data_IF_857424324055
#
_entry.id   IF_857424324055
#
_cell.length_a   1.000
_cell.length_b   1.000
_cell.length_c   1.000
_cell.angle_alpha   90.00
_cell.angle_beta   90.00
_cell.angle_gamma   90.00
#
_symmetry.space_group_name_H-M   'P 1'
#
loop_
_entity.id
_entity.type
_entity.pdbx_description
1 polymer ?
#
# COMPACT_ATOMS: atom_id res chain seq x y z
N UNK A 1 -20.41 0.02 -7.41
CA UNK A 1 -20.19 -0.30 -8.46
C UNK A 1 -18.56 -0.44 -8.81
N UNK A 2 -18.12 -1.30 -9.26
CA UNK A 2 -16.81 -1.30 -10.13
C UNK A 2 -16.53 -0.02 -10.71
N UNK A 3 -15.50 0.75 -11.04
CA UNK A 3 -15.12 1.52 -11.73
C UNK A 3 -15.12 1.49 -13.10
N UNK A 4 -15.91 1.65 -13.79
CA UNK A 4 -15.93 1.76 -15.20
C UNK A 4 -14.78 1.76 -15.53
N UNK A 5 -13.85 0.90 -16.56
CA UNK A 5 -12.16 1.38 -17.00
C UNK A 5 -12.69 2.11 -18.11
N UNK A 6 -11.34 3.07 -18.22
CA UNK A 6 -11.31 3.81 -19.63
C UNK A 6 -10.34 3.14 -19.91
N UNK A 7 -10.62 2.73 -21.17
CA UNK A 7 -9.76 1.81 -22.38
C UNK A 7 -9.10 3.35 -23.17
N UNK A 8 -7.59 2.92 -23.46
CA UNK A 8 -6.90 3.93 -24.79
C UNK A 8 -7.81 4.30 -25.33
N UNK A 9 -8.43 4.12 -26.48
CA UNK A 9 -9.46 4.44 -27.48
C UNK A 9 -10.17 5.59 -26.93
N UNK A 10 -10.74 5.37 -25.47
CA UNK A 10 -12.13 6.06 -24.71
C UNK A 10 -11.40 7.05 -25.01
N UNK A 11 -10.29 7.73 -23.90
CA UNK A 11 -10.03 9.04 -24.00
C UNK A 11 -10.06 9.69 -25.00
N UNK A 12 -10.31 11.37 -24.58
CA UNK A 12 -10.05 12.32 -25.58
C UNK A 12 -9.15 12.09 -26.53
N UNK A 13 -9.07 12.78 -27.62
CA UNK A 13 -7.84 12.94 -28.59
C UNK A 13 -6.79 13.72 -27.91
N UNK A 14 -6.90 14.89 -27.59
CA UNK A 14 -5.96 15.94 -27.09
C UNK A 14 -5.49 15.21 -25.78
N UNK A 15 -6.59 14.18 -24.61
CA UNK A 15 -5.54 13.66 -23.93
C UNK A 15 -4.40 12.39 -24.39
N UNK A 16 -4.59 11.82 -25.49
CA UNK A 16 -3.81 11.15 -26.18
C UNK A 16 -2.27 11.77 -26.40
N UNK A 17 -3.00 12.43 -27.25
CA UNK A 17 -1.81 13.93 -27.73
C UNK A 17 -0.64 14.49 -26.35
N UNK A 18 -1.52 14.67 -25.68
CA UNK A 18 -0.65 15.13 -24.31
C UNK A 18 0.37 13.66 -23.85
N UNK A 19 -0.42 12.67 -23.62
CA UNK A 19 0.55 11.32 -23.03
C UNK A 19 1.42 10.94 -24.11
N UNK A 20 1.27 10.95 -25.40
CA UNK A 20 2.38 10.80 -26.66
C UNK A 20 3.12 11.66 -26.29
N UNK A 21 3.31 13.12 -26.18
CA UNK A 21 4.15 13.80 -25.69
C UNK A 21 5.47 13.53 -24.63
N UNK A 22 4.14 12.79 -23.55
CA UNK A 22 5.50 13.08 -22.01
C UNK A 22 5.76 11.28 -22.54
N UNK A 23 5.43 10.24 -23.22
CA UNK A 23 5.83 8.68 -23.53
C UNK A 23 6.39 8.55 -24.60
N UNK A 24 6.37 9.59 -25.53
CA UNK A 24 6.36 9.00 -27.22
C UNK A 24 5.44 8.50 -27.71
N UNK A 25 5.68 8.31 -28.83
CA UNK A 25 4.00 7.71 -29.67
C UNK A 25 3.50 6.35 -29.29
N UNK A 26 2.50 6.05 -28.97
CA UNK A 26 1.77 4.70 -28.58
C UNK A 26 2.23 3.73 -29.77
N UNK A 27 2.63 2.74 -29.57
CA UNK A 27 2.23 1.40 -30.23
C UNK A 27 1.39 0.91 -30.10
N UNK A 28 1.41 0.70 -28.75
CA UNK A 28 -0.16 -0.51 -28.39
C UNK A 28 -0.35 0.04 -27.03
N UNK A 29 -1.56 -0.15 -26.57
CA UNK A 29 -2.11 0.00 -25.28
C UNK A 29 -2.89 -1.25 -24.72
N UNK A 30 -3.07 -1.79 -23.56
CA UNK A 30 -3.48 -2.53 -23.24
C UNK A 30 -4.53 -2.33 -21.53
N UNK A 31 -5.70 -2.27 -21.64
CA UNK A 31 -6.02 -1.97 -19.92
C UNK A 31 -5.89 -2.81 -19.04
N UNK A 32 -5.64 -2.41 -17.97
CA UNK A 32 -5.02 -3.53 -17.01
C UNK A 32 -6.13 -3.85 -15.80
N UNK A 33 -6.53 -5.41 -15.51
CA UNK A 33 -7.77 -5.65 -15.10
C UNK A 33 -7.70 -5.56 -13.51
N UNK A 34 -6.40 -5.66 -12.92
CA UNK A 34 -5.71 -5.30 -11.82
C UNK A 34 -5.99 -4.12 -11.08
N UNK A 35 -5.83 -3.46 -9.75
CA UNK A 35 -5.71 -2.29 -9.36
C UNK A 35 -7.42 -1.89 -9.32
N UNK A 36 -8.37 -1.57 -8.42
CA UNK A 36 -9.35 -1.03 -8.75
C UNK A 36 -9.67 0.20 -8.65
N UNK A 37 -8.45 0.99 -8.68
CA UNK A 37 -8.53 2.45 -7.49
C UNK A 37 -8.91 3.88 -8.68
N UNK A 38 -8.37 3.56 -10.12
CA UNK A 38 -8.65 4.44 -11.12
C UNK A 38 -9.35 3.96 -12.09
N UNK A 39 -10.04 5.00 -13.00
CA UNK A 39 -10.72 4.25 -14.25
C UNK A 39 -9.94 4.08 -15.38
N UNK A 40 -8.42 4.97 -15.29
CA UNK A 40 -7.32 4.68 -16.31
C UNK A 40 -6.49 3.69 -15.39
N UNK A 41 -6.23 2.61 -15.84
CA UNK A 41 -4.89 1.71 -15.92
C UNK A 41 -4.36 0.94 -17.29
N UNK A 42 -3.63 1.55 -17.87
CA UNK A 42 -3.08 1.30 -18.62
C UNK A 42 -1.49 1.27 -19.11
N UNK A 43 -1.23 -0.28 -19.76
CA UNK A 43 0.24 -0.67 -19.93
C UNK A 43 0.41 0.12 -21.48
N UNK A 44 1.13 1.08 -21.70
CA UNK A 44 1.77 1.34 -23.10
C UNK A 44 2.71 1.14 -23.48
N UNK A 45 2.64 0.22 -24.35
CA UNK A 45 3.96 0.17 -25.27
C UNK A 45 4.71 1.07 -26.77
N UNK A 46 5.47 1.52 -26.04
CA UNK A 46 6.19 2.86 -26.92
C UNK A 46 6.92 2.97 -27.35
N UNK A 47 7.66 4.29 -28.10
CA UNK A 47 9.18 3.63 -28.98
C UNK A 47 10.31 3.58 -27.83
N UNK A 48 9.86 4.53 -26.88
CA UNK A 48 10.99 4.17 -25.52
C UNK A 48 11.17 2.99 -24.80
N UNK A 49 10.02 2.49 -24.55
CA UNK A 49 9.77 1.51 -23.56
C UNK A 49 7.95 1.31 -23.00
N UNK A 50 8.13 0.84 -22.01
CA UNK A 50 6.68 0.57 -21.32
C UNK A 50 6.18 1.49 -20.25
N UNK A 51 5.28 2.14 -20.52
CA UNK A 51 4.60 2.76 -19.28
C UNK A 51 3.64 2.53 -18.78
N UNK A 52 3.75 2.34 -17.33
CA UNK A 52 2.13 2.41 -16.80
C UNK A 52 1.77 3.80 -16.45
N UNK A 53 0.25 3.67 -17.19
CA UNK A 53 -0.66 5.00 -16.83
C UNK A 53 -1.85 4.99 -16.02
N UNK A 54 -1.65 5.68 -15.17
CA UNK A 54 -2.46 5.90 -14.00
C UNK A 54 -3.62 7.38 -14.14
N UNK A 55 -4.76 7.57 -14.15
CA UNK A 55 -5.40 8.78 -14.38
C UNK A 55 -6.91 8.63 -14.07
N UNK A 56 -7.37 9.75 -14.11
CA UNK A 56 -9.01 9.94 -13.80
C UNK A 56 -9.22 11.35 -13.95
N UNK A 57 -10.52 11.56 -14.40
CA UNK A 57 -11.34 12.92 -14.33
C UNK A 57 -11.08 13.77 -12.82
N UNK A 58 -10.52 15.26 -13.13
CA UNK A 58 -10.65 16.17 -11.97
C UNK A 58 -11.83 15.90 -10.76
N UNK A 59 -13.15 15.57 -11.08
CA UNK A 59 -14.30 15.19 -10.50
C UNK A 59 -14.70 14.45 -9.89
N UNK A 60 -13.11 13.49 -10.10
CA UNK A 60 -13.75 11.64 -9.66
C UNK A 60 -12.73 11.74 -7.85
N UNK A 61 -13.66 11.34 -7.15
CA UNK A 61 -13.05 11.36 -5.68
C UNK A 61 -12.28 11.00 -5.10
N UNK A 62 -11.36 10.10 -5.68
CA UNK A 62 -9.85 9.84 -5.85
C UNK A 62 -8.98 10.19 -6.22
N UNK A 63 -8.93 11.71 -6.62
CA UNK A 63 -7.87 12.68 -6.97
C UNK A 63 -7.49 12.82 -6.10
N UNK A 64 -7.96 13.28 -4.93
CA UNK A 64 -6.76 13.54 -3.64
C UNK A 64 -5.84 12.41 -3.49
N UNK A 65 -6.25 11.39 -3.97
CA UNK A 65 -5.94 10.09 -3.32
C UNK A 65 -4.70 10.32 -4.51
N UNK A 66 -4.75 10.14 -5.77
CA UNK A 66 -3.89 10.37 -6.73
C UNK A 66 -2.78 11.02 -6.76
N UNK A 67 -3.30 12.52 -6.27
CA UNK A 67 -2.34 13.51 -5.97
C UNK A 67 -1.29 12.78 -4.95
N UNK A 68 -1.40 13.02 -3.85
CA UNK A 68 -0.81 12.50 -2.60
C UNK A 68 0.13 11.18 -2.92
N UNK A 69 -0.43 10.66 -4.32
CA UNK A 69 0.47 9.73 -4.80
C UNK A 69 1.84 9.55 -5.70
N UNK A 70 1.35 10.70 -6.77
CA UNK A 70 2.42 11.34 -7.67
C UNK A 70 3.36 12.53 -6.29
N UNK A 71 2.96 12.52 -5.33
CA UNK A 71 3.87 13.41 -4.38
C UNK A 71 5.09 12.63 -4.31
N UNK A 72 4.38 11.35 -3.16
CA UNK A 72 5.32 10.77 -2.71
C UNK A 72 6.11 10.02 -3.05
N UNK A 73 5.89 9.36 -4.66
CA UNK A 73 6.29 8.88 -5.55
C UNK A 73 7.76 8.96 -5.84
N UNK A 74 8.17 10.66 -5.93
CA UNK A 74 9.11 11.81 -5.80
C UNK A 74 10.12 11.02 -4.62
N UNK A 75 9.74 10.37 -3.60
CA UNK A 75 11.12 10.18 -2.33
C UNK A 75 10.68 8.63 -1.94
N UNK A 76 10.07 8.19 -3.08
CA UNK A 76 10.53 6.23 -2.46
C UNK A 76 10.70 5.72 -3.50
N UNK A 77 11.79 6.59 -4.29
CA UNK A 77 12.26 5.40 -6.12
C UNK A 77 13.13 4.84 -5.26
N UNK A 78 13.76 4.38 -4.16
CA UNK A 78 14.53 3.27 -3.73
C UNK A 78 13.55 1.92 -3.14
N UNK A 79 12.31 1.67 -3.61
CA UNK A 79 11.33 1.20 -2.86
C UNK A 79 10.10 0.88 -4.42
N UNK A 80 9.73 1.91 -4.81
CA UNK A 80 9.11 2.23 -5.64
C UNK A 80 9.39 2.18 -7.32
N UNK A 81 8.46 1.89 -8.27
CA UNK A 81 8.60 2.16 -9.37
C UNK A 81 8.32 4.22 -9.42
N UNK A 82 9.51 4.56 -10.48
CA UNK A 82 9.23 5.65 -10.70
C UNK A 82 8.20 6.65 -11.32
N UNK A 83 8.15 7.83 -10.83
CA UNK A 83 6.87 9.13 -11.40
C UNK A 83 8.03 9.29 -12.77
N UNK A 84 7.17 9.38 -13.37
CA UNK A 84 8.41 9.67 -15.04
C UNK A 84 7.10 10.95 -15.23
N UNK A 85 6.01 11.16 -15.48
CA UNK A 85 5.70 12.24 -15.09
C UNK A 85 3.96 12.47 -14.88
N UNK A 86 3.51 13.85 -14.81
CA UNK A 86 2.15 13.86 -14.58
C UNK A 86 1.83 14.74 -15.12
N UNK A 87 0.19 14.84 -15.56
CA UNK A 87 -0.42 15.84 -16.25
C UNK A 87 -1.81 15.92 -16.29
N UNK A 88 -2.15 17.48 -16.36
CA UNK A 88 -3.49 17.77 -15.88
C UNK A 88 -4.24 18.14 -17.15
N UNK A 89 -4.78 17.73 -17.90
CA UNK A 89 -5.43 18.36 -19.15
C UNK A 89 -6.77 17.97 -19.77
N UNK A 90 -7.88 18.74 -20.36
CA UNK A 90 -9.46 18.72 -20.57
C UNK A 90 -9.54 18.08 -19.17
N UNK A 91 -9.75 18.03 -17.76
CA UNK A 91 -10.01 17.79 -16.67
C UNK A 91 -9.64 16.67 -15.99
N UNK A 92 -9.08 15.77 -16.99
CA UNK A 92 -8.02 14.46 -16.64
C UNK A 92 -6.38 14.58 -15.71
N UNK A 93 -6.35 13.96 -14.61
CA UNK A 93 -5.30 13.95 -13.59
C UNK A 93 -4.84 12.43 -14.25
N UNK A 94 -3.41 12.91 -14.98
CA UNK A 94 -2.81 11.49 -15.41
C UNK A 94 -1.20 11.18 -14.93
N UNK A 95 -0.89 10.23 -14.37
CA UNK A 95 0.35 9.82 -14.29
C UNK A 95 1.21 8.45 -14.90
N UNK A 96 2.10 9.29 -15.16
CA UNK A 96 3.01 7.48 -16.14
C UNK A 96 4.15 7.24 -15.07
N UNK A 97 4.09 6.10 -14.86
CA UNK A 97 4.90 5.51 -13.86
C UNK A 97 5.63 3.95 -14.68
N UNK A 98 7.15 4.56 -14.21
CA UNK A 98 8.07 2.98 -14.50
C UNK A 98 6.93 1.65 -14.57
N UNK A 99 6.95 0.93 -15.79
CA UNK A 99 6.94 -0.72 -15.69
C UNK A 99 7.50 -0.97 -15.50
N UNK A 100 7.21 -1.83 -13.97
CA UNK A 100 8.57 -2.81 -13.30
C UNK A 100 8.01 -4.04 -13.90
N UNK A 101 8.50 -4.43 -14.41
CA UNK A 101 7.82 -6.27 -15.23
C UNK A 101 8.54 -7.12 -14.15
N UNK A 102 7.70 -7.94 -13.37
CA UNK A 102 7.28 -8.65 -12.79
C UNK A 102 5.99 -9.70 -12.34
N UNK A 103 5.50 -9.99 -11.26
CA UNK A 103 4.38 -10.56 -10.52
C UNK A 103 4.22 -9.85 -9.37
N UNK A 104 2.87 -9.97 -8.98
CA UNK A 104 2.33 -10.01 -7.55
C UNK A 104 3.22 -11.12 -6.64
N UNK A 105 3.80 -10.71 -5.17
CA UNK A 105 3.99 -11.39 -4.76
C UNK A 105 3.16 -12.41 -3.71
N UNK A 106 3.64 -13.76 -3.92
CA UNK A 106 3.02 -14.51 -2.95
C UNK A 106 3.20 -14.08 -1.70
N UNK A 107 1.90 -15.07 -0.53
CA UNK A 107 2.34 -14.23 0.31
C UNK A 107 2.29 -15.84 1.12
N UNK A 108 1.98 -17.13 0.39
CA UNK A 108 1.48 -18.05 1.30
C UNK A 108 2.35 -18.73 1.93
N UNK A 109 2.39 -19.73 3.44
CA UNK A 109 3.30 -20.38 3.45
C UNK A 109 4.48 -21.03 2.68
N UNK A 110 5.82 -20.75 3.12
CA UNK A 110 6.94 -21.32 2.22
C UNK A 110 6.88 -20.66 0.98
N UNK A 111 6.50 -19.55 0.60
CA UNK A 111 6.63 -18.95 -0.62
C UNK A 111 8.29 -18.68 -0.61
N UNK A 112 8.67 -18.69 -2.30
CA UNK A 112 10.14 -17.79 -1.99
C UNK A 112 9.87 -16.25 -1.70
N UNK A 113 8.81 -15.32 -2.52
CA UNK A 113 8.83 -14.06 -1.70
C UNK A 113 9.19 -13.69 -0.48
N UNK A 114 8.66 -14.27 0.08
CA UNK A 114 8.28 -13.35 1.82
C UNK A 114 10.02 -12.58 2.11
N UNK A 115 10.96 -13.19 1.98
CA UNK A 115 12.64 -12.43 2.26
C UNK A 115 12.24 -11.47 1.46
N UNK A 116 12.31 -11.20 0.21
CA UNK A 116 11.92 -9.77 -0.73
C UNK A 116 10.94 -9.22 0.20
N UNK A 117 9.78 -9.37 0.36
CA UNK A 117 8.95 -8.57 1.16
C UNK A 117 9.33 -8.38 2.27
N UNK A 118 9.63 -8.98 3.31
CA UNK A 118 10.63 -8.63 4.67
C UNK A 118 11.74 -7.19 4.07
N UNK A 119 12.17 -7.68 3.35
CA UNK A 119 13.64 -6.66 2.51
C UNK A 119 12.93 -5.22 2.22
N UNK A 120 11.96 -5.22 1.65
CA UNK A 120 11.48 -3.96 1.26
C UNK A 120 10.50 -3.16 2.18
N UNK A 121 10.42 -3.69 3.02
CA UNK A 121 9.53 -2.90 4.79
C UNK A 121 11.16 -2.73 5.22
N UNK A 122 12.22 -3.25 5.23
CA UNK A 122 13.09 -2.56 5.85
C UNK A 122 13.82 -1.67 4.62
N UNK A 123 13.93 -1.56 3.54
CA UNK A 123 14.49 -0.89 2.50
C UNK A 123 13.50 0.32 2.90
N UNK A 124 12.54 0.59 3.08
CA UNK A 124 11.05 2.00 3.32
C UNK A 124 11.36 2.49 4.63
N UNK A 125 11.90 1.55 5.50
CA UNK A 125 11.86 1.91 7.34
C UNK A 125 13.22 3.06 6.83
N UNK A 126 14.30 2.60 6.59
CA UNK A 126 15.31 3.44 5.74
C UNK A 126 15.37 4.74 5.22
N UNK A 127 14.31 4.89 3.99
CA UNK A 127 13.49 6.28 3.43
C UNK A 127 13.37 7.21 4.43
N UNK A 128 14.32 8.61 3.98
CA UNK A 128 13.89 9.77 4.95
C UNK A 128 12.43 9.93 4.63
N UNK A 129 11.71 9.99 5.84
CA UNK A 129 10.55 10.60 5.55
C UNK A 129 10.21 12.13 5.26
N UNK A 130 9.29 12.31 4.17
CA UNK A 130 9.74 14.03 3.50
C UNK A 130 8.57 14.38 4.51
N UNK A 131 8.85 15.69 5.24
CA UNK A 131 7.59 16.44 5.73
C UNK A 131 6.86 16.88 4.55
N UNK A 132 5.68 16.64 4.55
CA UNK A 132 4.44 16.75 3.97
C UNK A 132 3.25 16.53 4.17
N UNK A 133 2.35 17.29 3.61
CA UNK A 133 1.17 18.04 4.78
C UNK A 133 0.09 16.27 4.17
N UNK A 134 -0.03 16.16 3.28
CA UNK A 134 -0.38 14.89 2.47
C UNK A 134 -0.15 13.36 3.25
N UNK A 135 0.84 13.80 3.99
CA UNK A 135 1.13 12.17 5.11
C UNK A 135 -0.09 12.34 5.60
N UNK A 136 -0.66 11.45 6.36
CA UNK A 136 -1.50 10.99 7.13
C UNK A 136 -1.25 10.17 8.26
N UNK A 137 -1.46 10.86 9.68
CA UNK A 137 -0.46 10.58 10.95
C UNK A 137 -1.50 9.78 11.65
N UNK A 138 -1.05 8.86 12.43
CA UNK A 138 -1.58 7.80 12.91
C UNK A 138 -3.26 7.66 14.13
N UNK A 139 -2.90 9.41 14.34
CA UNK A 139 -4.47 10.02 14.77
C UNK A 139 -5.32 9.91 13.76
N UNK A 140 -5.04 10.15 12.72
CA UNK A 140 -6.05 10.03 10.95
C UNK A 140 -6.32 8.85 10.63
N UNK A 141 -5.71 7.54 11.15
CA UNK A 141 -5.85 6.22 10.96
C UNK A 141 -6.79 5.36 11.71
N UNK A 142 -6.00 5.72 13.28
CA UNK A 142 -6.25 4.97 13.99
C UNK A 142 -7.14 5.70 15.83
N UNK A 143 -7.17 7.14 15.01
CA UNK A 143 -7.50 7.93 16.52
C UNK A 143 -9.08 7.61 16.85
N UNK A 144 -9.81 7.25 15.90
CA UNK A 144 -11.16 6.89 16.26
C UNK A 144 -11.09 5.56 16.82
N UNK A 145 -9.79 4.79 17.49
CA UNK A 145 -10.37 3.19 17.64
C UNK A 145 -9.25 2.80 18.75
N UNK A 146 -8.42 4.02 19.41
CA UNK A 146 -7.98 3.72 20.35
C UNK A 146 -8.74 4.76 21.40
N UNK A 147 -8.74 3.72 22.77
CA UNK A 147 -9.69 4.45 23.97
C UNK A 147 -9.03 5.51 24.63
N UNK A 148 -8.03 5.38 24.90
CA UNK A 148 -6.82 5.96 25.60
C UNK A 148 -6.17 7.01 24.58
N UNK A 149 -6.16 8.11 24.39
CA UNK A 149 -5.28 9.14 23.60
C UNK A 149 -3.80 9.45 23.87
N UNK A 150 -3.27 8.76 25.23
CA UNK A 150 -2.09 8.42 25.47
C UNK A 150 -1.58 6.99 24.51
N UNK A 151 -2.25 6.34 24.54
CA UNK A 151 -1.57 4.72 23.96
C UNK A 151 -1.66 5.58 22.11
N UNK A 152 -2.42 6.39 21.56
CA UNK A 152 -2.07 6.98 20.38
C UNK A 152 -0.99 7.31 20.11
N UNK A 153 -0.06 7.80 21.67
CA UNK A 153 1.22 8.04 21.08
C UNK A 153 2.44 7.17 20.55
N UNK A 154 2.06 5.96 20.95
CA UNK A 154 2.61 4.54 20.99
C UNK A 154 2.64 4.37 19.30
N UNK A 155 1.93 5.23 18.61
CA UNK A 155 2.02 4.88 17.40
C UNK A 155 2.47 5.85 16.90
N UNK A 156 2.96 7.07 17.29
CA UNK A 156 3.63 8.10 16.38
C UNK A 156 5.13 8.03 16.41
N UNK A 157 5.51 8.59 15.18
CA UNK A 157 7.06 8.42 15.27
C UNK A 157 7.39 9.21 14.00
N UNK A 158 8.31 8.84 13.23
CA UNK A 158 8.96 9.85 11.89
C UNK A 158 9.28 9.16 10.98
N UNK A 159 9.24 8.00 11.11
CA UNK A 159 8.69 7.02 10.16
C UNK A 159 7.73 7.05 8.65
N UNK A 160 8.36 7.12 7.19
CA UNK A 160 7.44 7.02 6.22
C UNK A 160 7.09 5.08 6.42
N UNK A 161 5.67 5.23 6.12
CA UNK A 161 4.96 4.27 6.16
C UNK A 161 3.67 3.65 5.06
N UNK A 162 4.24 2.73 4.77
CA UNK A 162 3.16 2.44 3.46
C UNK A 162 1.67 1.81 3.76
N UNK A 163 1.56 1.13 4.89
CA UNK A 163 0.02 0.79 5.02
C UNK A 163 -0.42 0.16 4.89
N UNK A 164 -0.09 -0.87 3.40
CA UNK A 164 -0.93 -1.59 2.69
C UNK A 164 0.10 -2.25 2.02
N UNK A 165 -0.15 -3.41 2.78
CA UNK A 165 0.63 -4.18 2.58
C UNK A 165 -0.52 -5.74 1.77
N UNK A 166 -1.10 -5.19 0.79
CA UNK A 166 -2.21 -6.24 0.24
C UNK A 166 -0.92 -7.17 -0.98
N UNK A 167 -0.83 -8.25 -0.87
CA UNK A 167 0.06 -8.70 -2.23
C UNK A 167 0.38 -8.13 -3.60
N UNK A 168 -1.36 -7.92 -3.75
CA UNK A 168 -1.47 -7.00 -5.52
C UNK A 168 -0.72 -5.94 -5.11
N UNK A 169 0.22 -5.00 -3.92
CA UNK A 169 0.47 -3.56 -3.97
C UNK A 169 1.98 -4.21 -4.01
N UNK A 170 2.76 -5.62 -3.90
CA UNK A 170 4.05 -5.39 -4.03
C UNK A 170 4.38 -6.31 -5.05
N UNK A 171 5.52 -6.05 -6.27
CA UNK A 171 5.55 -6.51 -7.33
C UNK A 171 7.28 -7.45 -7.13
N UNK A 172 7.25 -8.61 -7.46
CA UNK A 172 8.54 -9.24 -7.67
C UNK A 172 9.10 -9.08 -8.97
N UNK A 173 10.55 -8.74 -9.07
CA UNK A 173 10.94 -8.12 -10.44
C UNK A 173 11.64 -9.44 -10.76
N UNK A 174 12.08 -9.64 -12.08
CA UNK A 174 12.82 -10.86 -12.47
C UNK A 174 14.41 -11.50 -11.70
N UNK A 175 14.51 -9.97 -11.26
CA UNK A 175 16.05 -10.47 -10.14
C UNK A 175 15.30 -11.15 -9.14
N UNK A 176 14.07 -10.82 -8.47
CA UNK A 176 13.61 -11.15 -7.09
C UNK A 176 13.55 -10.13 -6.47
N UNK A 177 13.53 -9.14 -6.49
CA UNK A 177 13.75 -7.49 -5.97
C UNK A 177 11.93 -7.46 -5.71
N UNK A 178 11.88 -7.16 -4.38
CA UNK A 178 10.35 -6.55 -4.52
C UNK A 178 10.16 -5.17 -4.23
N UNK A 179 8.83 -4.09 -4.92
CA UNK A 179 8.76 -3.33 -5.41
C UNK A 179 7.49 -3.02 -4.67
N UNK A 180 7.14 -1.81 -4.39
CA UNK A 180 6.08 -1.60 -3.59
C UNK A 180 5.23 -0.32 -4.58
N UNK A 181 3.67 -0.56 -4.35
CA UNK A 181 2.91 0.24 -5.69
C UNK A 181 2.05 0.61 -4.90
N UNK A 182 1.10 1.48 -5.57
CA UNK A 182 -0.24 2.21 -4.85
C UNK A 182 -0.35 2.79 -3.70
N UNK A 183 0.58 3.90 -3.80
CA UNK A 183 0.61 4.48 -2.68
C UNK A 183 -0.55 5.71 -2.00
N UNK A 184 -1.33 5.21 -2.13
CA UNK A 184 -2.92 5.79 -1.76
C UNK A 184 -3.10 6.51 -0.07
N UNK A 185 -2.39 5.91 0.58
CA UNK A 185 -2.64 5.68 2.33
C UNK A 185 -0.78 6.02 2.94
N UNK A 186 -0.27 6.77 2.63
CA UNK A 186 1.08 6.97 3.62
C UNK A 186 1.21 7.69 4.34
N UNK A 187 1.31 7.18 5.57
CA UNK A 187 1.36 7.34 6.93
C UNK A 187 2.93 7.78 7.26
N UNK A 188 3.35 9.08 8.17
CA UNK A 188 4.21 9.34 9.01
C UNK A 188 3.80 8.57 10.30
N UNK A 189 4.44 7.91 11.04
CA UNK A 189 4.28 6.64 12.13
C UNK A 189 5.49 5.98 12.66
N UNK A 190 5.46 5.18 13.70
CA UNK A 190 6.10 4.98 14.11
C UNK A 190 6.25 3.41 13.38
N UNK A 191 7.53 3.30 13.14
CA UNK A 191 8.58 1.91 11.96
C UNK A 191 7.49 0.62 12.31
N UNK A 192 7.32 0.39 13.24
CA UNK A 192 6.92 -1.20 13.67
C UNK A 192 5.48 -1.22 12.76
N UNK A 193 4.50 -0.35 12.29
CA UNK A 193 3.19 -0.13 12.45
C UNK A 193 3.10 -1.01 10.90
N UNK A 194 4.23 -1.00 9.51
CA UNK A 194 4.04 -1.46 8.68
C UNK A 194 4.57 -3.11 8.77
N UNK A 195 5.48 -3.62 9.56
CA UNK A 195 5.59 -4.93 9.99
C UNK A 195 4.63 -5.29 10.31
N UNK A 196 3.81 -4.77 11.11
CA UNK A 196 2.14 -5.34 11.99
C UNK A 196 1.67 -5.46 10.63
N UNK A 197 1.34 -4.59 10.01
CA UNK A 197 0.47 -4.55 8.57
C UNK A 197 0.91 -5.89 8.14
N UNK A 198 2.37 -6.37 7.60
CA UNK A 198 2.57 -7.03 6.92
C UNK A 198 1.98 -9.05 8.30
N UNK A 199 2.31 -8.74 9.43
CA UNK A 199 2.12 -9.58 10.30
C UNK A 199 0.23 -10.50 10.03
N UNK A 200 -1.11 -9.47 9.29
CA UNK A 200 -1.86 -9.97 9.57
C UNK A 200 -2.22 -10.59 8.22
N UNK A 201 -1.40 -9.47 7.11
CA UNK A 201 -1.92 -10.36 5.77
C UNK A 201 -0.91 -11.51 5.44
N UNK A 202 0.25 -11.84 6.30
CA UNK A 202 0.57 -13.29 6.23
C UNK A 202 -0.41 -14.09 6.94
N UNK A 203 -0.81 -14.49 8.10
CA UNK A 203 -2.02 -14.41 8.82
C UNK A 203 -3.46 -14.95 7.61
N UNK A 204 -3.59 -13.78 7.04
CA UNK A 204 -5.04 -14.08 5.93
C UNK A 204 -4.63 -14.78 4.71
N UNK A 205 -3.49 -15.15 4.46
CA UNK A 205 -2.83 -16.01 3.74
C UNK A 205 -2.37 -17.27 4.10
N UNK A 206 -2.68 -17.56 5.49
CA UNK A 206 -2.59 -19.24 6.04
C UNK A 206 -1.38 -19.18 6.83
N UNK A 207 -0.65 -18.26 7.39
CA UNK A 207 -0.05 -18.63 7.97
C UNK A 207 -0.16 -18.41 9.60
N UNK A 208 0.34 -19.35 10.44
CA UNK A 208 -0.18 -19.10 11.88
C UNK A 208 0.21 -17.74 12.28
N UNK A 209 -0.24 -17.39 13.71
CA UNK A 209 0.08 -16.35 14.15
C UNK A 209 1.58 -16.20 14.79
N UNK A 210 2.14 -17.32 15.29
CA UNK A 210 3.38 -17.32 15.66
C UNK A 210 4.50 -17.36 14.35
N UNK A 211 3.96 -18.33 13.18
CA UNK A 211 4.86 -18.31 11.97
C UNK A 211 5.27 -16.49 11.36
N UNK A 212 3.62 -16.26 10.94
CA UNK A 212 3.45 -14.38 10.52
C UNK A 212 4.60 -13.84 11.42
N UNK A 213 4.12 -13.18 12.95
CA UNK A 213 5.22 -12.41 13.40
C UNK A 213 6.64 -12.92 13.69
N UNK A 214 7.16 -14.41 13.56
CA UNK A 214 8.95 -14.57 13.05
C UNK A 214 9.35 -14.05 11.66
N UNK A 215 8.36 -13.81 10.45
CA UNK A 215 9.05 -13.22 9.91
C UNK A 215 9.40 -11.91 9.99
N UNK A 216 8.89 -11.31 10.31
CA UNK A 216 9.03 -9.70 11.12
C UNK A 216 9.65 -9.51 12.40
N UNK A 217 10.10 -10.51 13.34
CA UNK A 217 10.75 -10.24 14.25
C UNK A 217 12.16 -9.80 14.18
N UNK A 218 13.34 -10.38 13.32
CA UNK A 218 14.11 -9.92 12.96
C UNK A 218 14.17 -8.70 12.19
N UNK A 219 13.20 -7.30 11.95
CA UNK A 219 13.45 -6.33 10.79
C UNK A 219 13.72 -5.58 12.82
N UNK A 220 14.79 -4.58 12.43
CA UNK A 220 14.84 -3.39 13.48
C UNK A 220 13.30 -2.62 13.90
N UNK A 221 12.50 -2.66 12.86
CA UNK A 221 11.20 -1.82 13.40
C UNK A 221 10.46 -2.31 14.31
N UNK A 222 10.33 -4.07 14.11
CA UNK A 222 9.73 -4.87 15.04
C UNK A 222 10.82 -4.55 16.48
N UNK A 223 11.61 -5.21 16.16
CA UNK A 223 12.43 -5.73 16.99
C UNK A 223 12.52 -4.19 18.46
N UNK A 224 12.95 -3.56 17.99
CA UNK A 224 12.36 -1.63 18.68
C UNK A 224 11.11 -1.36 19.55
N UNK A 225 10.45 -2.01 18.73
CA UNK A 225 8.72 -2.00 19.59
C UNK A 225 8.42 -2.57 20.61
N UNK A 226 7.87 -1.91 21.63
CA UNK A 226 7.42 -2.21 22.67
C UNK A 226 6.20 -3.20 22.40
N UNK A 227 6.20 -4.23 23.40
CA UNK A 227 5.12 -5.43 23.05
C UNK A 227 3.71 -4.22 23.32
N UNK A 228 3.80 -3.40 24.19
CA UNK A 228 2.58 -3.17 24.67
C UNK A 228 2.20 -1.75 23.44
N UNK A 229 2.83 -1.63 22.70
CA UNK A 229 2.74 -0.37 21.58
C UNK A 229 2.06 -1.39 20.14
N UNK A 230 2.59 -2.64 20.01
CA UNK A 230 2.30 -3.71 18.79
C UNK A 230 0.61 -3.93 19.68
N UNK A 231 0.93 -4.37 20.70
CA UNK A 231 -0.73 -4.72 21.25
C UNK A 231 -1.78 -3.55 21.09
N UNK A 232 -1.32 -1.97 21.08
CA UNK A 232 -2.33 -0.96 21.00
C UNK A 232 -2.47 -1.14 19.62
N UNK A 233 -1.81 -1.21 18.47
CA UNK A 233 -1.95 -1.36 17.18
C UNK A 233 -2.52 -2.26 17.14
N UNK A 234 -2.47 -3.93 16.72
CA UNK A 234 -3.22 -4.54 16.57
C UNK A 234 -4.57 -5.00 17.25
N UNK A 235 -4.99 -4.41 18.28
CA UNK A 235 -6.29 -3.57 18.91
C UNK A 235 -7.10 -2.90 17.72
N UNK A 236 -6.42 -1.30 18.06
CA UNK A 236 -6.40 -0.74 16.82
C UNK A 236 -7.33 -0.87 15.82
N UNK A 237 -6.44 -1.79 14.94
CA UNK A 237 -6.43 -2.47 13.31
C UNK A 237 -7.70 -3.27 13.47
N UNK A 238 -8.20 -3.75 14.17
CA UNK A 238 -8.99 -5.15 14.80
C UNK A 238 -10.22 -3.99 14.22
N UNK A 239 -10.54 -2.95 15.16
CA UNK A 239 -12.06 -2.28 15.26
C UNK A 239 -11.91 -1.47 13.58
N UNK A 240 -10.93 -1.22 13.32
CA UNK A 240 -10.88 -0.71 11.72
C UNK A 240 -11.61 -1.46 10.71
N UNK A 241 -10.91 -2.85 10.73
CA UNK A 241 -11.40 -3.61 9.68
C UNK A 241 -12.86 -4.46 10.47
N UNK A 242 -12.82 -4.65 11.29
CA UNK A 242 -14.36 -4.56 11.86
C UNK A 242 -15.76 -3.98 11.46
N UNK A 243 -15.73 -2.29 11.44
CA UNK A 243 -16.15 -1.39 10.72
C UNK A 243 -16.19 -1.45 9.50
N UNK A 244 -14.41 -1.22 8.76
CA UNK A 244 -14.99 -1.63 6.94
C UNK A 244 -15.95 -2.95 6.61
N UNK A 245 -15.59 -4.27 7.70
CA UNK A 245 -16.46 -4.92 6.86
C UNK A 245 -18.04 -4.84 7.58
N UNK A 246 -18.48 -4.32 8.63
CA UNK A 246 -19.53 -3.61 8.98
C UNK A 246 -20.31 -2.92 7.37
N UNK A 247 -19.29 -1.67 7.29
CA UNK A 247 -19.95 -0.93 5.97
C UNK A 247 -19.92 -1.49 4.82
N UNK A 248 -19.37 -2.64 4.72
CA UNK A 248 -19.14 -3.49 3.13
C UNK A 248 -18.73 -5.11 3.75
N UNK A 249 -20.00 -6.03 3.84
CA UNK A 249 -19.71 -7.10 4.40
C UNK A 249 -19.17 -7.75 3.04
N UNK A 250 -18.62 -7.68 2.28
CA UNK A 250 -17.90 -8.32 1.33
C UNK A 250 -17.18 -10.01 1.94
N UNK A 251 -17.32 -10.84 1.52
CA UNK A 251 -16.09 -12.24 1.88
C UNK A 251 -14.73 -12.03 2.43
N UNK A 252 -14.30 -10.95 1.38
CA UNK A 252 -12.57 -10.98 1.93
C UNK A 252 -12.76 -10.07 3.32
N UNK A 253 -13.44 -8.84 3.11
CA UNK A 253 -13.19 -7.59 4.26
C UNK A 253 -13.54 -8.56 5.53
N UNK A 254 -14.56 -9.40 5.56
CA UNK A 254 -15.52 -10.01 6.67
C UNK A 254 -13.97 -11.32 7.10
N UNK A 255 -13.13 -11.97 6.46
CA UNK A 255 -11.84 -12.60 6.98
C UNK A 255 -10.98 -11.67 6.79
N UNK A 256 -10.47 -10.60 6.70
CA UNK A 256 -9.38 -9.42 7.09
C UNK A 256 -9.61 -9.09 8.63
N UNK A 257 -11.06 -9.04 9.07
CA UNK A 257 -11.58 -8.56 10.32
C UNK A 257 -11.36 -9.77 11.08
N UNK A 258 -12.00 -10.92 11.06
CA UNK A 258 -11.70 -11.57 11.76
C UNK A 258 -10.47 -12.24 11.51
N UNK A 259 -9.36 -12.16 11.19
CA UNK A 259 -7.69 -12.23 11.04
C UNK A 259 -7.51 -11.45 12.18
N UNK A 260 -7.38 -9.92 11.93
CA UNK A 260 -7.11 -9.29 12.72
C UNK A 260 -7.48 -9.11 14.46
N UNK A 261 -8.51 -9.08 14.53
CA UNK A 261 -9.70 -10.22 15.84
C UNK A 261 -8.74 -11.15 16.69
N UNK A 262 -8.92 -12.05 16.25
CA UNK A 262 -7.37 -13.21 16.66
C UNK A 262 -6.25 -13.06 16.57
N UNK A 263 -5.74 -12.51 15.75
CA UNK A 263 -4.42 -11.70 16.39
C UNK A 263 -4.12 -10.72 17.13
N UNK A 264 -4.91 -9.80 17.64
CA UNK A 264 -5.54 -9.24 18.47
C UNK A 264 -5.33 -9.64 20.24
N UNK A 265 -7.06 -10.78 19.78
CA UNK A 265 -6.94 -11.77 21.09
C UNK A 265 -5.64 -12.57 21.40
N UNK A 266 -4.90 -12.76 20.64
CA UNK A 266 -3.87 -13.62 20.80
C UNK A 266 -3.10 -13.40 21.67
N UNK A 267 -2.59 -11.99 21.61
CA UNK A 267 -1.78 -11.29 21.93
C UNK A 267 -2.21 -10.49 23.38
N UNK A 268 -3.45 -10.55 23.75
CA UNK A 268 -3.87 -10.57 25.30
C UNK A 268 -3.82 -11.47 26.04
N UNK A 269 -3.76 -12.68 25.30
CA UNK A 269 -3.14 -13.64 26.46
C UNK A 269 -1.97 -13.81 26.16
N UNK A 270 -1.03 -13.16 26.05
CA UNK A 270 0.23 -13.19 26.41
C UNK A 270 0.68 -12.45 27.69
N UNK A 271 0.10 -11.34 27.53
CA UNK A 271 0.59 -10.06 28.48
C UNK A 271 -0.38 -10.50 29.50
N UNK A 272 -1.02 -11.45 29.66
CA UNK A 272 -1.86 -11.92 31.22
C UNK A 272 -1.21 -13.38 31.45
N UNK A 273 -0.59 -13.95 31.19
CA UNK A 273 0.69 -14.96 31.31
C UNK A 273 2.06 -14.85 32.19
N UNK A 274 2.35 -13.06 31.74
CA UNK A 274 3.65 -12.86 32.29
C UNK A 274 3.18 -11.91 33.42
N UNK A 275 2.00 -11.79 34.00
CA UNK A 275 1.49 -11.23 35.53
C UNK A 275 1.58 -12.13 36.61
#
# INVERSE_FOLDING_TARGET
MALARVDWQDLPPHVRDVVETNTGPVRSARTVSAGKNSPVALLLDTADGRVFVKGLHADHPGVVTQAREAVITKYVTAVSPRLLWRTEVDGWDLIGIEYVEGRHADYRPDSPDLPAVVDVIQRLGAVECPDLPELKRPAHRWGAYVDDPAELELLTGSTLLHTDYNPLNVIIDRAGRAHLIDWAWPTRGAAFIDPCVLVYRLISEGHSITGAEKWVAGTPAWASASAEAVDVFARANARVWEQIAADDPSPWKQRMAAVTREWSESRRGRTARAK
#
